data_IF_791889364581
#
_entry.id   IF_791889364581
#
_cell.length_a   1.000
_cell.length_b   1.000
_cell.length_c   1.000
_cell.angle_alpha   90.00
_cell.angle_beta   90.00
_cell.angle_gamma   90.00
#
_symmetry.space_group_name_H-M   'P 1'
#
loop_
_entity.id
_entity.type
_entity.pdbx_description
1 polymer ?
#
# COMPACT_ATOMS: atom_id res chain seq x y z
N UNK A 1 -44.12 33.02 25.61
CA UNK A 1 -45.03 31.37 26.04
C UNK A 1 -44.14 30.38 24.98
N UNK A 2 -42.92 30.04 25.89
CA UNK A 2 -42.79 28.12 25.13
C UNK A 2 -43.17 27.57 25.60
N UNK A 3 -44.06 26.79 24.23
CA UNK A 3 -44.67 25.43 24.22
C UNK A 3 -43.33 24.66 24.14
N UNK A 4 -43.39 23.67 24.97
CA UNK A 4 -42.30 22.88 25.43
C UNK A 4 -42.90 21.51 24.50
N UNK A 5 -42.50 20.74 23.65
CA UNK A 5 -42.54 20.03 22.74
C UNK A 5 -42.26 18.30 23.49
N UNK A 6 -42.38 17.48 23.35
CA UNK A 6 -42.49 16.12 24.33
C UNK A 6 -41.23 15.27 23.78
N UNK A 7 -40.39 14.83 24.20
CA UNK A 7 -39.66 13.54 23.57
C UNK A 7 -40.76 12.37 22.79
N UNK A 8 -40.58 11.56 21.37
CA UNK A 8 -41.30 10.74 21.14
C UNK A 8 -40.71 9.11 21.39
N UNK A 9 -40.97 8.26 22.02
CA UNK A 9 -40.73 6.99 22.09
C UNK A 9 -40.58 6.43 21.37
N UNK A 10 -39.46 5.32 21.88
CA UNK A 10 -38.47 4.23 21.00
C UNK A 10 -39.46 3.31 20.33
N UNK A 11 -40.13 3.40 18.97
CA UNK A 11 -40.30 2.07 18.35
C UNK A 11 -41.30 2.53 16.60
N UNK A 12 -40.31 2.85 16.29
CA UNK A 12 -40.73 3.48 14.37
C UNK A 12 -39.69 3.28 13.69
N UNK A 13 -39.94 1.54 13.29
CA UNK A 13 -39.02 0.98 12.19
C UNK A 13 -39.26 1.86 10.75
N UNK A 14 -38.46 2.33 10.30
CA UNK A 14 -38.08 3.06 8.90
C UNK A 14 -37.80 2.36 7.77
N UNK A 15 -38.66 1.39 6.80
CA UNK A 15 -38.34 0.40 5.92
C UNK A 15 -37.91 1.16 4.60
N UNK A 16 -37.07 1.05 4.38
CA UNK A 16 -36.34 1.89 2.77
C UNK A 16 -36.58 0.80 2.09
N UNK A 17 -37.62 1.17 0.72
CA UNK A 17 -37.54 0.22 -0.18
C UNK A 17 -36.48 -0.07 -1.31
N UNK A 18 -36.09 -1.18 -1.35
CA UNK A 18 -35.35 -1.95 -2.54
C UNK A 18 -35.71 -1.75 -4.29
N UNK A 19 -34.66 -0.59 -4.88
CA UNK A 19 -34.92 -0.29 -5.73
C UNK A 19 -34.17 -1.69 -7.00
N UNK A 20 -34.70 -2.18 -7.60
CA UNK A 20 -34.46 -3.70 -8.30
C UNK A 20 -33.48 -3.61 -9.28
N UNK A 21 -32.80 -3.52 -9.54
CA UNK A 21 -32.05 -3.96 -10.55
C UNK A 21 -30.99 -5.28 -10.73
N UNK A 22 -30.94 -5.71 -9.60
CA UNK A 22 -29.40 -6.35 -9.12
C UNK A 22 -29.81 -7.96 -9.19
N UNK A 23 -30.94 -8.74 -9.88
CA UNK A 23 -31.33 -10.19 -9.58
C UNK A 23 -30.66 -11.02 -10.50
N UNK A 24 -30.70 -10.48 -11.76
CA UNK A 24 -30.31 -11.77 -12.86
C UNK A 24 -28.97 -11.68 -12.79
N UNK A 25 -27.48 -11.18 -12.18
CA UNK A 25 -25.57 -11.31 -12.40
C UNK A 25 -26.07 -12.65 -10.74
N UNK A 26 -26.92 -12.62 -9.56
CA UNK A 26 -26.99 -13.12 -8.83
C UNK A 26 -27.31 -15.06 -9.10
N UNK A 27 -28.55 -15.22 -10.10
CA UNK A 27 -28.76 -16.38 -10.48
C UNK A 27 -27.85 -16.74 -11.22
N UNK A 28 -27.07 -16.37 -12.06
CA UNK A 28 -25.83 -16.68 -12.93
C UNK A 28 -24.93 -17.15 -12.52
N UNK A 29 -23.95 -16.45 -11.19
CA UNK A 29 -23.30 -16.91 -10.62
C UNK A 29 -23.64 -18.28 -9.53
N UNK A 30 -25.13 -18.08 -9.00
CA UNK A 30 -24.97 -19.47 -7.97
C UNK A 30 -25.41 -20.89 -9.44
N UNK A 31 -25.77 -20.85 -10.24
CA UNK A 31 -25.76 -22.12 -10.98
C UNK A 31 -24.66 -22.78 -11.24
N UNK A 32 -22.78 -21.52 -11.32
CA UNK A 32 -21.53 -21.72 -11.96
C UNK A 32 -21.37 -22.75 -10.81
N UNK A 33 -21.58 -22.25 -9.50
CA UNK A 33 -20.82 -23.02 -8.62
C UNK A 33 -21.10 -24.51 -7.98
N UNK A 34 -22.31 -25.18 -8.40
CA UNK A 34 -22.79 -26.18 -8.23
C UNK A 34 -22.18 -27.21 -8.71
N UNK A 35 -20.95 -26.54 -10.16
CA UNK A 35 -20.75 -27.76 -11.44
C UNK A 35 -19.19 -27.55 -10.44
N UNK A 36 -19.14 -26.70 -9.26
CA UNK A 36 -17.19 -27.05 -9.24
C UNK A 36 -17.15 -28.10 -7.89
N UNK A 37 -18.02 -27.81 -7.41
CA UNK A 37 -18.03 -29.07 -5.75
C UNK A 37 -17.80 -30.14 -6.20
N UNK A 38 -18.54 -31.03 -7.49
CA UNK A 38 -17.93 -31.99 -8.18
C UNK A 38 -17.04 -32.26 -8.31
N UNK A 39 -15.50 -31.46 -8.45
CA UNK A 39 -14.32 -31.77 -9.15
C UNK A 39 -13.43 -31.62 -8.17
N UNK A 40 -13.54 -31.32 -7.06
CA UNK A 40 -12.53 -31.24 -6.01
C UNK A 40 -13.08 -31.41 -4.61
N UNK A 41 -13.18 -32.62 -4.07
CA UNK A 41 -13.58 -33.17 -2.68
C UNK A 41 -12.65 -32.36 -1.36
N UNK A 42 -13.14 -31.86 -0.74
CA UNK A 42 -12.82 -31.30 0.33
C UNK A 42 -11.97 -32.03 1.09
N UNK A 43 -10.51 -31.84 1.13
CA UNK A 43 -9.61 -32.49 1.70
C UNK A 43 -9.52 -31.94 3.33
N UNK A 44 -9.74 -32.84 4.39
CA UNK A 44 -9.84 -32.46 5.34
C UNK A 44 -8.03 -32.60 5.46
N UNK A 45 -7.71 -31.50 6.61
CA UNK A 45 -6.00 -31.73 6.54
C UNK A 45 -5.82 -31.80 8.52
N UNK A 46 -5.18 -33.32 8.59
CA UNK A 46 -4.96 -33.82 9.76
C UNK A 46 -3.96 -32.67 10.49
N UNK A 47 -3.78 -32.41 11.71
CA UNK A 47 -2.73 -31.79 12.42
C UNK A 47 -1.41 -31.70 13.06
N UNK A 48 -0.86 -32.06 11.72
CA UNK A 48 0.79 -32.44 11.60
C UNK A 48 1.84 -31.72 10.88
N UNK A 49 1.73 -29.87 11.04
CA UNK A 49 2.27 -29.25 10.64
C UNK A 49 4.20 -29.16 11.59
N UNK A 50 4.80 -29.28 10.59
CA UNK A 50 6.57 -29.03 10.67
C UNK A 50 6.46 -27.37 11.54
N UNK A 51 7.04 -27.42 12.91
CA UNK A 51 7.13 -25.47 13.52
C UNK A 51 8.36 -25.14 12.36
N UNK A 52 8.05 -24.03 11.61
CA UNK A 52 8.82 -22.98 11.56
C UNK A 52 9.87 -22.25 12.44
N UNK A 53 10.69 -22.03 12.90
CA UNK A 53 10.78 -21.30 13.68
C UNK A 53 10.82 -19.54 12.61
N UNK A 54 10.79 -18.68 13.56
CA UNK A 54 10.89 -17.53 13.08
C UNK A 54 12.34 -16.59 12.79
N UNK A 55 12.54 -16.15 11.89
CA UNK A 55 13.81 -15.84 11.15
C UNK A 55 14.76 -15.17 12.38
N UNK A 56 16.13 -15.20 12.55
CA UNK A 56 16.44 -13.99 13.12
C UNK A 56 16.90 -12.66 12.67
N UNK A 57 17.08 -12.36 13.82
CA UNK A 57 16.92 -10.51 13.55
C UNK A 57 18.85 -9.94 13.10
N UNK A 58 18.75 -9.71 11.75
CA UNK A 58 19.72 -9.03 11.39
C UNK A 58 19.41 -7.24 11.00
N UNK A 59 19.93 -6.45 11.52
CA UNK A 59 20.32 -5.15 11.01
C UNK A 59 21.03 -4.51 10.00
N UNK A 60 20.94 -4.14 8.88
CA UNK A 60 21.12 -3.68 7.69
C UNK A 60 21.22 -2.08 7.66
N UNK A 61 22.47 -1.68 7.16
CA UNK A 61 22.41 -0.54 6.91
C UNK A 61 21.30 -0.33 5.50
N UNK A 62 21.01 1.12 5.69
CA UNK A 62 20.21 1.63 4.43
C UNK A 62 20.42 1.05 3.30
N UNK A 63 19.51 -0.08 2.57
CA UNK A 63 20.08 -0.86 1.42
C UNK A 63 20.41 -0.32 0.24
N UNK A 64 20.77 1.47 -0.25
CA UNK A 64 20.53 1.98 -0.94
C UNK A 64 22.13 3.21 -0.58
N UNK A 65 22.58 3.20 0.40
CA UNK A 65 24.01 3.99 1.30
C UNK A 65 24.75 3.76 0.34
N UNK A 66 25.13 2.43 -0.29
CA UNK A 66 26.40 2.02 -1.01
C UNK A 66 26.24 1.93 -2.14
N UNK A 67 24.93 2.04 -3.29
CA UNK A 67 24.98 1.41 -4.33
C UNK A 67 25.23 3.00 -5.55
N UNK A 68 26.06 2.87 -6.02
CA UNK A 68 26.48 4.00 -6.95
C UNK A 68 25.31 4.38 -8.20
N UNK A 69 24.51 4.77 -7.69
CA UNK A 69 23.34 5.53 -9.04
C UNK A 69 24.11 5.46 -10.56
N UNK A 70 24.13 5.01 -11.16
CA UNK A 70 24.33 5.31 -12.47
C UNK A 70 25.88 6.13 -13.13
N UNK A 71 26.94 6.21 -12.41
CA UNK A 71 27.97 6.85 -12.46
C UNK A 71 27.93 7.78 -14.43
N UNK A 72 27.46 8.79 -13.60
CA UNK A 72 27.24 9.77 -15.40
C UNK A 72 29.03 9.87 -15.56
N UNK A 73 29.75 8.69 -15.74
CA UNK A 73 30.74 8.62 -16.46
C UNK A 73 30.60 8.36 -17.31
N UNK A 74 31.06 9.76 -18.54
CA UNK A 74 30.87 9.82 -20.15
C UNK A 74 29.40 10.17 -20.78
N UNK A 75 28.65 11.57 -20.02
CA UNK A 75 27.76 12.01 -20.92
C UNK A 75 28.41 13.36 -21.26
N UNK A 76 29.00 14.06 -21.49
CA UNK A 76 29.43 15.24 -22.34
C UNK A 76 28.19 15.90 -23.15
N UNK A 77 27.34 16.53 -23.01
CA UNK A 77 26.44 17.38 -23.28
C UNK A 77 27.35 18.44 -24.50
N UNK A 78 26.98 17.39 -26.14
CA UNK A 78 27.52 18.32 -27.28
C UNK A 78 27.28 20.11 -26.97
N UNK A 79 28.61 20.75 -27.46
CA UNK A 79 28.77 21.98 -27.31
C UNK A 79 28.22 23.16 -28.46
N UNK A 80 27.32 23.95 -28.02
CA UNK A 80 26.56 25.14 -28.78
C UNK A 80 25.58 24.48 -29.54
N UNK A 81 24.22 24.79 -28.41
CA UNK A 81 22.94 25.76 -28.86
C UNK A 81 22.71 26.73 -28.12
N UNK A 82 22.84 27.67 -28.72
CA UNK A 82 22.72 29.14 -28.55
C UNK A 82 20.95 29.40 -28.07
N UNK A 83 20.30 29.08 -27.16
CA UNK A 83 18.62 29.29 -26.80
C UNK A 83 18.84 30.87 -26.39
N UNK A 84 18.64 31.90 -27.49
CA UNK A 84 18.56 33.31 -27.66
C UNK A 84 16.97 32.90 -27.18
N UNK A 85 16.66 33.77 -26.14
CA UNK A 85 15.21 34.57 -26.47
C UNK A 85 14.37 34.31 -25.19
N UNK A 86 14.12 33.84 -23.97
CA UNK A 86 13.19 33.58 -22.94
C UNK A 86 13.96 34.33 -21.45
N UNK A 87 12.98 35.61 -21.51
CA UNK A 87 13.04 36.26 -20.31
C UNK A 87 13.30 35.44 -19.14
N UNK A 88 13.91 35.12 -17.92
CA UNK A 88 14.51 34.56 -16.84
C UNK A 88 12.87 34.84 -15.69
N UNK A 89 11.90 33.86 -15.33
CA UNK A 89 11.50 34.42 -14.41
C UNK A 89 11.65 35.05 -13.08
N UNK A 90 11.06 36.01 -12.51
CA UNK A 90 11.12 37.08 -11.77
C UNK A 90 11.56 36.40 -10.17
N UNK A 91 12.84 36.47 -9.42
CA UNK A 91 13.63 35.52 -8.42
C UNK A 91 12.64 36.11 -7.09
N UNK A 92 12.22 34.93 -6.52
CA UNK A 92 11.89 35.29 -5.15
C UNK A 92 12.20 35.93 -4.08
N UNK A 93 11.62 36.61 -3.12
CA UNK A 93 12.25 37.15 -2.57
C UNK A 93 13.43 36.47 -1.48
N UNK A 94 14.55 36.96 -0.82
CA UNK A 94 14.93 36.47 -0.48
C UNK A 94 14.85 35.75 1.29
N UNK A 95 14.04 34.51 1.35
CA UNK A 95 13.84 33.54 2.54
C UNK A 95 15.08 33.66 3.46
N UNK A 96 14.75 34.92 4.56
CA UNK A 96 15.88 34.61 5.81
C UNK A 96 16.27 33.25 6.00
N UNK A 97 17.09 33.04 6.02
CA UNK A 97 17.45 31.29 5.55
C UNK A 97 18.02 31.14 6.61
N UNK A 98 18.34 31.51 7.79
CA UNK A 98 19.10 31.21 9.22
C UNK A 98 18.08 30.92 10.04
N UNK A 99 17.10 31.85 10.44
CA UNK A 99 15.74 31.74 11.17
C UNK A 99 14.64 30.27 10.74
N UNK A 100 14.67 30.72 9.48
CA UNK A 100 13.61 28.87 9.22
C UNK A 100 14.35 27.78 9.10
N UNK A 101 15.71 27.97 8.49
CA UNK A 101 16.57 26.41 9.05
C UNK A 101 16.53 25.88 10.52
N UNK A 102 16.45 27.21 11.16
CA UNK A 102 16.56 26.56 13.06
C UNK A 102 15.99 26.07 13.68
N UNK A 103 14.16 27.21 12.97
CA UNK A 103 12.83 26.49 13.44
C UNK A 103 12.87 25.25 13.21
N UNK A 104 13.23 24.77 11.22
CA UNK A 104 12.43 23.64 10.85
C UNK A 104 13.52 22.55 11.69
N UNK A 105 14.68 22.62 12.01
CA UNK A 105 15.64 21.34 13.01
C UNK A 105 15.06 21.62 14.02
N UNK A 106 15.01 22.77 14.72
CA UNK A 106 14.54 22.47 16.49
C UNK A 106 12.98 21.49 16.51
N UNK A 107 12.18 21.89 15.28
CA UNK A 107 10.72 21.34 15.14
C UNK A 107 10.90 19.24 14.72
N UNK A 108 11.73 19.32 13.63
CA UNK A 108 12.66 18.16 13.67
C UNK A 108 12.63 17.23 14.83
N UNK A 109 13.78 17.95 15.58
CA UNK A 109 13.83 17.02 16.74
C UNK A 109 12.83 17.18 17.80
N UNK A 110 11.69 17.48 17.46
CA UNK A 110 10.29 17.67 18.52
C UNK A 110 9.12 17.07 17.90
N UNK A 111 9.57 15.75 16.93
CA UNK A 111 8.73 14.97 16.86
C UNK A 111 7.85 14.27 18.23
N UNK A 112 6.94 14.59 18.46
CA UNK A 112 6.11 13.54 19.27
C UNK A 112 5.38 12.20 19.15
N UNK A 113 5.56 11.56 17.83
CA UNK A 113 5.53 10.40 17.09
C UNK A 113 6.36 9.78 17.22
N UNK A 114 6.70 8.40 17.92
CA UNK A 114 7.94 7.80 18.50
C UNK A 114 7.27 6.62 17.94
N UNK A 115 7.90 5.50 17.46
CA UNK A 115 7.62 3.74 17.30
C UNK A 115 6.88 3.70 15.96
N UNK A 116 6.47 4.39 14.95
CA UNK A 116 5.66 4.44 13.74
C UNK A 116 6.29 3.41 13.00
N UNK A 117 6.29 1.61 12.88
CA UNK A 117 6.63 0.74 12.26
C UNK A 117 5.75 0.86 11.06
N UNK A 118 6.69 0.82 9.57
CA UNK A 118 5.92 1.30 8.46
C UNK A 118 6.63 0.11 7.77
N UNK A 119 5.92 -1.06 6.94
CA UNK A 119 6.33 -2.56 6.23
C UNK A 119 5.89 -1.81 4.57
N UNK A 120 6.94 -1.38 3.61
CA UNK A 120 6.49 -1.73 2.48
C UNK A 120 6.50 -3.31 1.82
N UNK A 121 5.58 -3.27 0.73
CA UNK A 121 5.30 -4.64 0.29
C UNK A 121 5.32 -4.72 -1.59
N UNK A 122 5.98 -5.46 -2.00
CA UNK A 122 5.55 -5.91 -3.38
C UNK A 122 5.36 -6.94 -3.81
N UNK A 123 4.97 -7.44 -4.57
CA UNK A 123 4.35 -9.05 -4.53
C UNK A 123 4.66 -8.83 -6.46
N UNK A 124 5.72 -10.61 -6.90
CA UNK A 124 5.97 -10.93 -8.17
C UNK A 124 4.50 -12.26 -8.73
N UNK A 125 4.42 -11.86 -9.55
CA UNK A 125 3.29 -12.94 -10.02
C UNK A 125 4.03 -13.84 -11.40
N UNK A 126 3.78 -14.67 -11.74
CA UNK A 126 3.05 -14.82 -13.05
C UNK A 126 2.10 -14.99 -13.91
N UNK A 127 2.52 -14.13 -14.85
CA UNK A 127 0.97 -13.80 -16.07
C UNK A 127 1.21 -14.68 -16.98
N UNK A 128 0.05 -15.98 -17.09
CA UNK A 128 -0.18 -16.56 -18.24
C UNK A 128 -0.56 -15.73 -19.43
N UNK A 129 0.38 -16.22 -20.53
CA UNK A 129 -0.01 -14.80 -21.78
C UNK A 129 -0.98 -15.97 -22.62
N UNK A 130 -1.76 -16.97 -22.66
CA UNK A 130 -2.55 -17.58 -23.32
C UNK A 130 -4.18 -17.06 -23.02
N UNK A 131 -4.04 -16.70 -21.80
CA UNK A 131 -5.23 -15.29 -20.84
C UNK A 131 -5.78 -14.57 -22.08
N UNK A 132 -4.31 -13.93 -22.30
CA UNK A 132 -3.95 -12.52 -23.27
C UNK A 132 -4.42 -12.51 -24.48
N UNK A 133 -4.54 -13.95 -25.53
CA UNK A 133 -4.45 -14.04 -27.09
C UNK A 133 -6.05 -14.28 -27.27
N UNK A 134 -6.74 -15.37 -25.97
CA UNK A 134 -8.32 -15.39 -26.06
C UNK A 134 -9.07 -13.69 -26.35
N UNK A 135 -8.47 -12.80 -25.59
CA UNK A 135 -9.39 -11.43 -25.48
C UNK A 135 -8.77 -10.45 -26.49
N UNK A 136 -7.65 -10.51 -27.38
CA UNK A 136 -7.50 -9.45 -28.07
C UNK A 136 -7.58 -9.44 -30.01
N UNK A 137 -8.88 -9.95 -29.91
CA UNK A 137 -9.49 -9.77 -31.26
C UNK A 137 -10.38 -8.40 -31.45
N UNK A 138 -10.02 -7.36 -30.75
CA UNK A 138 -11.16 -6.25 -30.36
C UNK A 138 -10.16 -5.24 -30.57
N UNK A 139 -9.26 -4.60 -31.62
CA UNK A 139 -8.76 -2.90 -31.63
C UNK A 139 -8.35 -1.94 -29.97
N UNK A 140 -8.59 -2.86 -28.88
CA UNK A 140 -7.46 -1.87 -28.00
C UNK A 140 -6.80 -2.44 -27.29
N UNK A 141 -5.82 -2.56 -27.12
CA UNK A 141 -4.34 -2.96 -26.36
C UNK A 141 -5.23 -3.35 -24.90
N UNK A 142 -5.63 -4.41 -24.20
CA UNK A 142 -6.16 -4.11 -22.91
C UNK A 142 -4.65 -4.07 -22.09
N UNK A 143 -4.40 -3.21 -21.16
CA UNK A 143 -3.56 -3.21 -20.29
C UNK A 143 -4.11 -4.97 -19.54
N UNK A 144 -3.16 -5.56 -19.45
CA UNK A 144 -3.60 -7.15 -18.74
C UNK A 144 -2.45 -6.63 -17.78
N UNK A 145 -3.09 -6.83 -16.32
CA UNK A 145 -2.85 -7.13 -15.05
C UNK A 145 -3.06 -8.61 -14.74
N UNK A 146 -2.22 -9.25 -13.74
CA UNK A 146 -2.35 -10.34 -12.87
C UNK A 146 -3.66 -10.58 -12.32
N UNK A 147 -4.01 -11.73 -12.70
CA UNK A 147 -5.58 -12.07 -11.84
C UNK A 147 -5.04 -13.14 -10.92
N UNK A 148 -5.61 -12.94 -9.53
CA UNK A 148 -5.04 -13.82 -8.38
C UNK A 148 -5.86 -15.10 -8.91
N UNK A 149 -6.85 -15.21 -9.60
CA UNK A 149 -7.11 -17.04 -9.34
C UNK A 149 -6.78 -17.46 -10.46
N UNK A 150 -5.68 -16.85 -11.31
CA UNK A 150 -5.39 -17.82 -12.67
C UNK A 150 -3.83 -17.50 -12.50
N UNK A 151 -3.08 -16.25 -11.98
CA UNK A 151 -1.64 -16.26 -12.23
C UNK A 151 -1.07 -16.31 -10.50
N UNK A 152 -0.33 -17.62 -10.22
CA UNK A 152 0.36 -17.56 -9.12
C UNK A 152 1.72 -16.71 -8.74
N UNK A 153 1.60 -16.43 -7.34
CA UNK A 153 2.93 -15.98 -6.42
C UNK A 153 3.76 -16.43 -6.62
N UNK A 154 5.15 -15.45 -7.60
CA UNK A 154 6.52 -16.30 -7.16
C UNK A 154 7.20 -15.85 -6.06
N UNK A 155 7.03 -14.58 -5.89
CA UNK A 155 7.55 -13.91 -4.36
C UNK A 155 6.95 -12.73 -3.89
N UNK A 156 7.59 -12.54 -2.80
CA UNK A 156 6.91 -11.12 -2.11
C UNK A 156 8.03 -10.22 -1.36
N UNK A 157 8.35 -9.24 -1.49
CA UNK A 157 9.97 -8.55 -1.47
C UNK A 157 9.00 -7.36 -0.58
N UNK A 158 9.43 -7.15 0.82
CA UNK A 158 9.60 -6.53 1.67
C UNK A 158 10.56 -5.26 1.98
N UNK A 159 10.24 -4.03 2.92
CA UNK A 159 11.47 -3.60 3.70
C UNK A 159 10.60 -2.95 4.65
N UNK A 160 10.99 -3.15 5.93
CA UNK A 160 10.29 -2.42 6.97
C UNK A 160 11.54 -1.82 7.20
N UNK A 161 10.72 -0.56 8.12
CA UNK A 161 11.52 0.88 8.80
C UNK A 161 10.70 1.00 10.05
N UNK A 162 11.72 1.06 11.07
CA UNK A 162 11.23 1.34 12.91
C UNK A 162 11.51 2.88 13.04
N UNK A 163 10.40 3.30 13.53
CA UNK A 163 10.57 4.46 13.89
C UNK A 163 10.41 5.09 12.87
N UNK A 164 9.78 5.15 11.89
CA UNK A 164 10.17 6.28 10.81
C UNK A 164 10.37 7.93 10.79
N UNK A 165 9.71 7.70 11.93
CA UNK A 165 8.89 9.60 12.33
C UNK A 165 10.50 10.30 13.36
N UNK A 166 11.23 9.45 13.44
CA UNK A 166 12.15 10.03 14.51
C UNK A 166 13.73 10.38 13.49
N UNK A 167 14.14 9.16 13.02
CA UNK A 167 15.24 9.54 11.66
C UNK A 167 15.16 8.70 10.49
N UNK A 168 14.59 9.24 9.42
CA UNK A 168 14.19 8.45 8.42
C UNK A 168 16.02 7.62 7.51
N UNK A 169 17.16 8.85 7.87
CA UNK A 169 18.39 8.35 7.30
C UNK A 169 18.67 7.08 8.64
N UNK A 170 18.81 7.16 9.27
CA UNK A 170 18.92 6.42 10.84
C UNK A 170 18.02 5.51 11.31
N UNK A 171 17.08 5.55 10.46
CA UNK A 171 16.27 4.20 10.77
C UNK A 171 16.58 2.71 11.18
N UNK A 172 16.05 2.06 11.90
CA UNK A 172 16.67 0.89 11.74
C UNK A 172 15.61 0.18 10.67
N UNK A 173 16.39 -0.57 9.48
CA UNK A 173 15.98 -1.10 8.61
C UNK A 173 15.71 -2.89 8.70
N UNK A 174 14.81 -3.44 8.14
CA UNK A 174 15.00 -4.97 8.07
C UNK A 174 14.08 -4.98 6.51
N UNK A 175 14.68 -5.75 5.84
CA UNK A 175 14.25 -6.09 4.14
C UNK A 175 14.43 -7.56 3.90
N UNK A 176 13.25 -8.06 3.04
CA UNK A 176 13.96 -9.30 2.21
C UNK A 176 13.42 -9.58 1.17
N UNK A 177 13.03 -11.01 1.03
CA UNK A 177 12.20 -11.32 -0.33
C UNK A 177 12.05 -13.24 0.19
N UNK A 178 10.81 -13.40 -0.21
CA UNK A 178 10.41 -14.58 0.07
C UNK A 178 9.76 -15.06 -1.62
N UNK A 179 10.68 -16.46 -2.03
CA UNK A 179 10.28 -17.28 -3.18
C UNK A 179 10.21 -18.63 -3.08
N UNK A 180 9.34 -19.23 -4.06
CA UNK A 180 9.18 -20.52 -4.62
C UNK A 180 10.04 -21.08 -5.35
N UNK A 181 10.10 -20.67 -6.40
CA UNK A 181 10.15 -21.04 -7.78
C UNK A 181 12.04 -20.54 -8.11
N UNK A 182 12.23 -19.80 -7.61
CA UNK A 182 13.39 -19.27 -8.28
C UNK A 182 14.78 -19.53 -7.96
N UNK A 183 15.73 -20.55 -8.66
CA UNK A 183 16.96 -20.01 -8.05
C UNK A 183 17.71 -18.77 -8.19
N UNK A 184 18.58 -18.37 -7.07
CA UNK A 184 19.30 -17.26 -6.99
C UNK A 184 20.70 -17.31 -6.42
N UNK A 185 21.41 -16.89 -6.57
CA UNK A 185 23.15 -16.79 -5.74
C UNK A 185 22.83 -15.62 -4.82
N UNK A 186 23.47 -16.43 -3.18
CA UNK A 186 23.13 -16.13 -1.59
C UNK A 186 23.57 -15.06 -1.50
N UNK A 187 24.94 -14.57 -2.48
CA UNK A 187 25.70 -13.15 -1.86
C UNK A 187 25.22 -11.88 -2.49
N UNK A 188 23.94 -11.80 -3.20
CA UNK A 188 23.53 -10.42 -3.54
C UNK A 188 22.88 -9.97 -2.93
N UNK A 189 22.34 -10.40 -2.02
CA UNK A 189 20.28 -10.00 -0.82
C UNK A 189 20.79 -10.56 0.37
N UNK A 190 20.62 -9.35 1.19
CA UNK A 190 20.71 -9.50 2.47
C UNK A 190 19.62 -10.51 3.08
N UNK A 191 18.17 -10.95 2.84
CA UNK A 191 17.76 -11.54 3.21
C UNK A 191 16.84 -12.53 2.20
N UNK A 192 17.23 -13.65 1.53
CA UNK A 192 16.53 -14.52 0.40
C UNK A 192 15.77 -15.58 1.38
N UNK A 193 14.28 -15.79 2.01
CA UNK A 193 13.81 -17.42 1.86
C UNK A 193 13.21 -18.18 0.70
N UNK A 194 13.93 -19.04 0.88
CA UNK A 194 12.99 -19.88 0.03
C UNK A 194 12.11 -21.30 0.49
N UNK A 195 10.81 -20.96 0.19
CA UNK A 195 9.93 -21.68 0.49
C UNK A 195 9.56 -22.93 -0.69
N UNK A 196 9.16 -23.97 -0.02
CA UNK A 196 7.80 -25.24 -0.80
C UNK A 196 7.41 -25.18 -2.06
N UNK A 197 6.07 -24.36 -1.64
CA UNK A 197 4.67 -23.92 -2.31
C UNK A 197 4.68 -22.51 -1.91
N UNK A 198 3.60 -22.08 -2.89
CA UNK A 198 3.10 -20.69 -3.25
C UNK A 198 2.13 -20.42 -1.66
N UNK A 199 1.23 -21.15 -1.07
CA UNK A 199 0.72 -20.83 -0.02
C UNK A 199 1.86 -20.90 1.25
N UNK A 200 3.00 -21.72 1.63
CA UNK A 200 3.97 -21.67 2.43
C UNK A 200 4.59 -19.63 1.95
N UNK A 201 4.19 -19.04 1.14
CA UNK A 201 4.90 -17.49 0.57
C UNK A 201 3.94 -16.65 1.85
N UNK A 202 2.59 -16.81 1.55
CA UNK A 202 1.90 -16.08 2.58
C UNK A 202 1.72 -16.69 4.05
N UNK A 203 1.85 -18.04 4.64
CA UNK A 203 2.35 -18.56 6.11
C UNK A 203 3.46 -17.35 6.38
N UNK A 204 4.64 -16.89 5.38
CA UNK A 204 5.67 -16.47 5.74
C UNK A 204 5.35 -15.22 5.86
N UNK A 205 4.62 -14.54 4.79
CA UNK A 205 4.05 -12.98 4.89
C UNK A 205 3.26 -12.70 6.27
N UNK A 206 2.22 -13.73 6.77
CA UNK A 206 1.87 -13.62 8.24
C UNK A 206 2.81 -13.65 9.46
N UNK A 207 4.27 -14.59 9.22
CA UNK A 207 4.67 -14.86 10.06
C UNK A 207 5.48 -13.14 10.55
N UNK A 208 6.18 -13.16 9.15
CA UNK A 208 6.76 -11.53 8.78
C UNK A 208 5.77 -10.37 10.24
N UNK A 209 4.64 -10.45 9.19
CA UNK A 209 4.03 -9.44 10.40
C UNK A 209 3.36 -9.39 11.60
N UNK A 210 3.45 -10.87 12.11
CA UNK A 210 3.32 -11.19 13.39
C UNK A 210 4.56 -11.09 14.45
N UNK A 211 5.17 -11.03 13.82
CA UNK A 211 7.04 -10.80 13.92
C UNK A 211 7.46 -9.45 14.52
N UNK A 212 7.13 -8.67 13.59
CA UNK A 212 7.33 -6.97 13.29
C UNK A 212 6.76 -6.07 13.44
N UNK A 213 5.41 -6.55 13.56
CA UNK A 213 3.84 -6.06 13.91
C UNK A 213 3.72 -4.42 13.69
N UNK A 214 3.88 -4.11 12.39
CA UNK A 214 3.96 -2.96 11.45
C UNK A 214 2.19 -2.22 11.30
N UNK A 215 2.59 -0.72 11.53
CA UNK A 215 1.37 -0.43 11.96
C UNK A 215 0.88 0.25 10.83
N UNK A 216 1.68 0.30 9.94
CA UNK A 216 1.27 0.77 8.07
C UNK A 216 2.02 0.02 7.08
N UNK A 217 1.22 -0.32 6.37
CA UNK A 217 1.54 -1.62 5.09
C UNK A 217 1.50 -0.64 4.11
N UNK A 218 2.18 -0.25 3.11
CA UNK A 218 2.47 0.16 1.80
C UNK A 218 2.72 -0.38 0.60
N UNK A 219 1.90 -0.09 -0.37
CA UNK A 219 2.48 -0.70 -1.50
C UNK A 219 2.28 0.29 -2.43
N UNK A 220 3.40 0.24 -4.31
CA UNK A 220 2.65 1.05 -4.87
C UNK A 220 1.52 1.55 -5.21
N UNK A 221 1.06 -0.30 -5.37
CA UNK A 221 -0.23 -0.36 -5.53
C UNK A 221 -0.43 -1.66 -5.12
N UNK A 222 -1.51 -1.27 -3.49
CA UNK A 222 -1.69 -1.92 -2.66
C UNK A 222 -2.82 -2.80 -2.89
N UNK A 223 -3.55 -2.03 -3.71
CA UNK A 223 -5.26 -2.81 -4.18
C UNK A 223 -4.73 -3.54 -4.90
N UNK A 224 -3.93 -4.06 -5.80
CA UNK A 224 -4.31 -4.26 -7.08
C UNK A 224 -2.52 -5.54 -7.22
N UNK A 225 -1.83 -5.17 -7.29
CA UNK A 225 -0.33 -6.00 -7.37
C UNK A 225 0.80 -5.81 -5.93
N UNK A 226 -0.10 -5.99 -4.75
CA UNK A 226 0.82 -6.12 -4.08
C UNK A 226 -0.15 -6.71 -2.88
N UNK A 227 -0.50 -5.97 -1.75
CA UNK A 227 -1.09 -6.89 -0.42
C UNK A 227 -2.56 -7.60 -0.64
N UNK A 228 -3.29 -6.99 -1.45
CA UNK A 228 -4.68 -7.21 -1.71
C UNK A 228 -4.59 -8.64 -2.38
N UNK A 229 -3.42 -8.36 -3.60
CA UNK A 229 -3.67 -9.64 -4.48
C UNK A 229 -2.97 -10.90 -3.72
N UNK A 230 -2.30 -10.74 -2.26
CA UNK A 230 -1.85 -11.90 -1.50
C UNK A 230 -3.32 -12.34 -0.71
N UNK A 231 -4.22 -11.62 -0.09
CA UNK A 231 -5.44 -11.66 0.00
C UNK A 231 -6.05 -12.49 -0.78
N UNK A 232 -6.08 -12.05 -2.24
CA UNK A 232 -7.32 -12.84 -3.06
C UNK A 232 -6.80 -14.12 -3.64
N UNK A 233 -5.54 -14.30 -3.56
CA UNK A 233 -4.85 -15.77 -4.08
C UNK A 233 -4.81 -16.59 -2.99
N UNK A 234 -4.32 -15.94 -1.12
CA UNK A 234 -4.22 -16.78 -0.14
C UNK A 234 -6.13 -17.63 -0.25
N UNK A 235 -7.14 -16.60 -0.74
CA UNK A 235 -8.74 -17.01 -0.45
C UNK A 235 -8.57 -17.99 -1.51
N UNK A 236 -8.20 -18.12 -2.60
CA UNK A 236 -8.26 -19.11 -3.97
C UNK A 236 -7.74 -20.28 -3.93
N UNK A 237 -6.60 -20.20 -3.40
CA UNK A 237 -5.79 -21.54 -2.26
C UNK A 237 -6.37 -22.19 -1.22
N UNK A 238 -8.06 -21.72 -1.23
CA UNK A 238 -8.58 -21.83 0.38
C UNK A 238 -7.97 -21.65 1.82
N UNK A 239 -6.76 -21.21 1.86
CA UNK A 239 -5.86 -20.77 3.10
C UNK A 239 -7.15 -19.93 3.95
N UNK A 240 -7.95 -20.03 4.04
CA UNK A 240 -9.17 -19.29 4.78
C UNK A 240 -8.29 -18.73 6.01
N UNK A 241 -7.43 -19.06 6.46
CA UNK A 241 -6.98 -18.33 8.45
C UNK A 241 -5.97 -17.28 8.08
N UNK A 242 -5.71 -17.12 6.55
CA UNK A 242 -4.38 -15.80 6.20
C UNK A 242 -4.69 -14.54 6.74
N UNK A 243 -6.36 -13.93 6.53
CA UNK A 243 -6.32 -12.98 6.73
C UNK A 243 -6.49 -12.65 8.55
N UNK A 244 -7.47 -13.84 9.30
CA UNK A 244 -7.13 -13.84 10.49
C UNK A 244 -5.54 -13.44 10.99
N UNK A 245 -4.93 -14.19 9.82
CA UNK A 245 -3.18 -13.95 10.22
C UNK A 245 -2.63 -13.05 10.29
N UNK A 246 -3.17 -12.19 9.36
CA UNK A 246 -2.57 -11.13 9.27
C UNK A 246 -3.21 -9.89 9.77
N UNK A 247 -4.03 -9.43 10.23
CA UNK A 247 -5.23 -8.78 11.36
C UNK A 247 -4.58 -8.98 12.75
N UNK A 248 -4.52 -7.89 13.62
CA UNK A 248 -3.82 -7.80 14.80
C UNK A 248 -5.21 -8.01 15.76
N UNK A 249 -6.75 -7.69 15.32
CA UNK A 249 -7.65 -8.45 15.76
C UNK A 249 -8.08 -10.20 15.24
N UNK A 250 -8.09 -11.03 16.21
CA UNK A 250 -8.70 -12.22 16.17
C UNK A 250 -10.29 -12.35 16.69
N UNK A 251 -11.38 -12.27 15.52
CA UNK A 251 -12.74 -11.92 15.69
C UNK A 251 -12.70 -13.52 15.65
N UNK A 252 -13.93 -13.87 16.36
CA UNK A 252 -14.49 -15.14 16.50
C UNK A 252 -15.07 -15.31 14.47
N UNK A 253 -15.20 -15.07 13.43
CA UNK A 253 -15.47 -14.52 12.59
C UNK A 253 -16.46 -15.06 11.51
N UNK A 254 -17.95 -15.00 11.32
CA UNK A 254 -18.47 -15.73 10.48
C UNK A 254 -17.89 -16.18 9.69
N UNK A 255 -18.66 -17.18 8.73
CA UNK A 255 -17.60 -17.83 7.43
C UNK A 255 -18.20 -17.39 6.39
N UNK A 256 -18.39 -15.75 6.02
CA UNK A 256 -18.75 -15.50 5.09
C UNK A 256 -17.18 -14.63 4.51
N UNK A 257 -16.81 -15.29 3.34
CA UNK A 257 -15.44 -15.23 2.91
C UNK A 257 -15.29 -14.19 2.42
N UNK A 258 -14.38 -13.12 3.55
CA UNK A 258 -13.60 -12.16 3.50
C UNK A 258 -12.56 -12.37 2.66
N UNK A 259 -12.76 -10.99 1.27
CA UNK A 259 -11.74 -11.38 0.14
C UNK A 259 -10.97 -9.94 0.09
N UNK A 260 -11.28 -8.81 0.83
CA UNK A 260 -11.20 -7.74 0.93
C UNK A 260 -9.77 -6.95 1.98
N UNK A 261 -8.82 -6.11 1.54
CA UNK A 261 -8.03 -5.35 2.48
C UNK A 261 -8.72 -5.00 3.77
N UNK A 262 -10.35 -4.24 3.30
CA UNK A 262 -10.46 -3.56 4.13
C UNK A 262 -11.11 -4.48 5.69
N UNK A 263 -11.52 -5.86 5.38
CA UNK A 263 -11.56 -6.90 5.85
C UNK A 263 -10.01 -6.76 7.61
N UNK A 264 -9.32 -6.65 7.09
CA UNK A 264 -7.99 -6.68 7.95
C UNK A 264 -7.67 -5.46 9.10
N UNK A 265 -8.14 -5.55 10.34
CA UNK A 265 -7.93 -4.77 11.57
C UNK A 265 -6.65 -4.72 12.52
N UNK A 266 -6.54 -3.39 12.83
CA UNK A 266 -5.31 -2.56 13.04
C UNK A 266 -4.53 -2.19 12.80
N UNK A 267 -4.56 -2.37 11.38
CA UNK A 267 -3.44 -1.86 10.66
C UNK A 267 -3.95 -0.94 9.55
N UNK A 268 -3.35 -0.24 9.63
CA UNK A 268 -3.25 1.17 8.42
C UNK A 268 -2.53 0.44 7.00
N UNK A 269 -3.80 0.57 5.96
CA UNK A 269 -2.97 -0.07 4.43
C UNK A 269 -3.03 1.46 3.26
N UNK A 270 -1.73 1.97 3.46
CA UNK A 270 -1.65 2.96 2.58
C UNK A 270 -1.54 2.48 0.74
N UNK A 271 -1.91 2.99 -0.49
CA UNK A 271 -1.49 2.98 -1.76
C UNK A 271 -0.95 4.58 -2.35
N UNK A 272 0.40 3.98 -2.79
CA UNK A 272 1.44 4.96 -2.26
C UNK A 272 0.70 5.85 -3.66
N UNK A 273 0.70 5.52 -5.04
CA UNK A 273 0.30 6.41 -5.93
C UNK A 273 -0.86 7.14 -6.02
N UNK A 274 -1.87 6.29 -4.90
CA UNK A 274 -3.07 7.17 -4.84
C UNK A 274 -2.98 8.87 -3.99
N UNK A 275 -1.63 8.30 -2.84
CA UNK A 275 -1.20 9.55 -2.06
C UNK A 275 -0.51 10.61 -3.19
N UNK A 276 0.28 10.31 -3.94
CA UNK A 276 1.14 10.80 -4.39
C UNK A 276 0.38 11.85 -5.90
N UNK A 277 -0.50 10.98 -6.32
CA UNK A 277 -2.06 12.08 -6.88
C UNK A 277 -2.35 12.70 -6.29
N UNK A 278 -2.71 13.35 -4.83
CA UNK A 278 -3.48 14.12 -4.24
C UNK A 278 -2.12 14.72 -3.47
N UNK A 279 -1.32 14.83 -3.61
CA UNK A 279 -0.03 15.61 -2.97
C UNK A 279 0.69 16.50 -4.32
N UNK A 280 0.59 15.70 -5.46
CA UNK A 280 1.52 16.25 -6.36
C UNK A 280 0.92 16.30 -7.93
N UNK A 281 0.33 17.33 -8.89
CA UNK A 281 -0.23 16.99 -10.04
C UNK A 281 1.04 16.80 -10.83
N UNK A 282 1.07 15.92 -11.40
CA UNK A 282 1.57 14.93 -12.64
C UNK A 282 1.22 14.10 -13.73
N UNK A 283 1.42 14.42 -15.08
CA UNK A 283 1.21 14.29 -16.48
C UNK A 283 0.91 12.17 -16.16
N UNK A 284 1.82 11.48 -15.34
CA UNK A 284 1.44 10.29 -15.35
C UNK A 284 2.35 10.03 -14.08
N UNK A 285 1.78 8.49 -13.17
CA UNK A 285 1.78 8.19 -12.17
C UNK A 285 2.14 6.85 -12.36
N UNK A 286 3.23 6.32 -12.75
CA UNK A 286 3.82 5.61 -13.10
C UNK A 286 5.34 5.33 -11.95
N UNK A 287 5.58 4.51 -11.68
CA UNK A 287 6.46 4.39 -10.09
C UNK A 287 8.20 5.28 -11.23
N UNK A 288 8.57 4.90 -12.39
CA UNK A 288 10.07 5.25 -13.10
C UNK A 288 9.60 7.11 -12.73
N UNK A 289 8.46 7.54 -13.25
CA UNK A 289 8.23 8.91 -13.31
C UNK A 289 7.91 9.54 -12.25
N UNK A 290 7.04 8.73 -10.82
CA UNK A 290 7.21 9.65 -9.85
C UNK A 290 8.36 9.39 -8.90
N UNK A 291 9.84 8.92 -9.43
CA UNK A 291 10.70 8.49 -8.39
C UNK A 291 11.56 9.61 -9.04
N UNK A 292 11.59 9.99 -11.04
CA UNK A 292 11.98 10.97 -11.48
C UNK A 292 11.86 12.35 -10.77
N UNK A 293 10.47 12.77 -10.49
CA UNK A 293 9.57 13.72 -10.18
C UNK A 293 10.14 13.95 -8.44
N UNK A 294 9.95 12.84 -8.27
CA UNK A 294 9.83 13.59 -6.26
C UNK A 294 11.23 13.36 -5.78
N UNK A 295 12.40 12.00 -6.79
CA UNK A 295 13.68 12.26 -5.51
C UNK A 295 14.81 12.58 -6.39
N UNK A 296 14.39 13.15 -7.37
CA UNK A 296 15.79 13.53 -9.07
C UNK A 296 16.01 11.80 -9.49
N UNK A 297 15.41 10.95 -9.36
CA UNK A 297 16.33 9.59 -9.11
C UNK A 297 15.72 8.90 -10.57
N UNK A 298 16.67 8.02 -11.68
CA UNK A 298 16.19 7.21 -12.74
C UNK A 298 15.68 5.96 -12.40
N UNK A 299 14.80 5.56 -12.34
CA UNK A 299 14.48 3.73 -11.86
C UNK A 299 13.34 3.67 -13.26
N UNK A 300 14.24 2.44 -14.01
CA UNK A 300 13.80 1.58 -15.17
C UNK A 300 12.59 0.56 -14.66
N UNK A 301 10.94 1.19 -15.10
CA UNK A 301 9.92 0.33 -14.73
C UNK A 301 10.23 -1.33 -15.95
N UNK A 302 9.98 -2.53 -15.03
CA UNK A 302 10.22 -3.49 -16.26
C UNK A 302 8.64 -3.66 -16.69
N UNK A 303 7.92 -4.09 -17.39
CA UNK A 303 7.13 -4.43 -17.70
C UNK A 303 6.93 -5.83 -17.20
N UNK A 304 5.79 -6.80 -17.48
CA UNK A 304 5.47 -7.49 -16.75
C UNK A 304 5.83 -8.86 -17.66
N UNK A 305 5.53 -9.07 -19.71
CA UNK A 305 6.21 -9.08 -20.08
C UNK A 305 7.88 -9.74 -20.30
N UNK A 306 8.55 -8.51 -19.90
CA UNK A 306 9.63 -8.50 -19.73
C UNK A 306 10.37 -9.61 -18.21
N UNK A 307 9.81 -9.46 -17.14
CA UNK A 307 9.68 -9.84 -15.98
C UNK A 307 9.74 -11.72 -16.57
N UNK A 308 8.62 -11.87 -17.08
CA UNK A 308 8.47 -13.33 -17.81
C UNK A 308 9.52 -13.80 -18.36
N UNK A 309 9.56 -12.94 -19.41
CA UNK A 309 11.14 -13.77 -20.17
C UNK A 309 12.07 -14.04 -19.47
N UNK A 310 12.73 -13.04 -18.48
CA UNK A 310 13.42 -13.16 -17.63
C UNK A 310 13.40 -14.77 -16.80
N UNK A 311 12.41 -14.78 -16.31
CA UNK A 311 12.17 -16.13 -16.04
C UNK A 311 12.11 -17.35 -16.19
N UNK A 312 12.06 -17.22 -17.20
CA UNK A 312 11.97 -19.09 -18.40
C UNK A 312 12.37 -19.71 -18.22
N UNK A 313 14.07 -19.33 -18.12
CA UNK A 313 15.29 -20.39 -18.21
C UNK A 313 15.35 -20.52 -16.99
N UNK A 314 14.99 -19.80 -15.96
CA UNK A 314 15.21 -19.52 -14.77
C UNK A 314 16.93 -19.42 -14.33
N UNK A 315 17.37 -18.95 -14.86
CA UNK A 315 19.18 -18.67 -14.62
C UNK A 315 19.39 -17.80 -13.58
N UNK A 316 19.96 -18.68 -12.59
CA UNK A 316 20.20 -17.80 -11.16
C UNK A 316 20.90 -16.15 -11.13
N UNK A 317 21.57 -15.64 -12.31
CA UNK A 317 22.01 -14.31 -12.91
C UNK A 317 20.70 -13.60 -13.14
N UNK A 318 19.80 -14.18 -13.80
CA UNK A 318 18.61 -12.96 -14.31
C UNK A 318 17.77 -12.61 -13.27
N UNK A 319 17.16 -13.73 -12.49
CA UNK A 319 16.24 -14.37 -11.71
C UNK A 319 16.94 -12.86 -10.32
N UNK A 320 18.00 -12.95 -10.39
CA UNK A 320 19.00 -12.05 -9.20
C UNK A 320 18.59 -10.30 -9.59
N UNK A 321 18.26 -10.15 -10.64
CA UNK A 321 18.36 -8.55 -11.51
C UNK A 321 17.07 -8.61 -10.93
N UNK A 322 15.79 -9.39 -11.47
CA UNK A 322 14.26 -9.44 -11.04
C UNK A 322 13.83 -9.18 -9.71
N UNK A 323 14.46 -9.86 -8.84
CA UNK A 323 14.83 -9.81 -7.38
C UNK A 323 15.15 -8.33 -7.33
N UNK A 324 16.41 -7.85 -7.66
CA UNK A 324 17.28 -6.40 -6.83
C UNK A 324 15.94 -5.59 -7.33
N UNK A 325 15.08 -5.85 -8.56
CA UNK A 325 14.10 -4.57 -8.98
C UNK A 325 12.99 -4.68 -8.03
N UNK A 326 12.55 -5.64 -7.40
CA UNK A 326 11.37 -5.53 -6.69
C UNK A 326 11.87 -4.81 -5.40
N UNK A 327 12.90 -5.52 -4.65
CA UNK A 327 13.10 -5.37 -3.29
C UNK A 327 13.10 -3.61 -3.91
N UNK A 328 13.88 -3.10 -4.59
CA UNK A 328 14.46 -1.47 -5.02
C UNK A 328 12.70 -1.12 -5.24
N UNK A 329 11.70 -1.83 -5.58
CA UNK A 329 10.41 -1.07 -5.57
C UNK A 329 10.11 -0.68 -4.50
N UNK A 330 10.35 -2.04 -3.75
CA UNK A 330 9.31 -1.65 -2.34
C UNK A 330 10.56 -0.64 -1.27
N UNK A 331 11.85 -0.38 -1.12
CA UNK A 331 12.24 0.70 -0.68
C UNK A 331 11.71 1.99 -1.43
N UNK A 332 11.62 2.11 -2.43
CA UNK A 332 11.10 3.21 -3.07
C UNK A 332 9.83 4.10 -2.44
N UNK A 333 8.96 3.13 -2.53
CA UNK A 333 7.81 3.26 -1.82
C UNK A 333 7.62 4.11 -0.71
N UNK A 334 8.70 3.85 0.56
CA UNK A 334 9.05 4.48 1.47
C UNK A 334 9.78 6.06 1.64
N UNK A 335 10.54 6.07 0.60
CA UNK A 335 11.68 7.13 -0.03
C UNK A 335 10.52 8.07 -0.41
N UNK A 336 9.38 7.66 -1.29
CA UNK A 336 8.60 8.46 -1.93
C UNK A 336 7.80 9.38 -0.98
N UNK A 337 7.39 8.45 0.29
CA UNK A 337 6.34 8.79 1.10
C UNK A 337 7.24 9.72 2.39
N UNK A 338 8.83 9.21 2.05
CA UNK A 338 9.26 10.16 3.25
C UNK A 338 9.26 11.53 2.20
N UNK A 339 10.16 11.57 1.11
CA UNK A 339 10.24 12.85 0.57
C UNK A 339 9.46 13.52 0.62
N UNK A 340 7.89 13.40 0.44
CA UNK A 340 6.64 14.03 0.62
C UNK A 340 6.03 14.24 1.91
N UNK A 341 7.08 13.82 2.87
CA UNK A 341 6.83 14.18 4.28
C UNK A 341 5.32 13.33 5.05
N UNK A 342 5.10 12.68 4.17
CA UNK A 342 3.49 12.01 4.52
C UNK A 342 3.28 11.16 6.31
N UNK A 343 4.70 11.02 6.70
CA UNK A 343 4.60 10.24 8.12
C UNK A 343 4.71 11.39 8.71
N UNK A 344 5.16 12.17 9.15
CA UNK A 344 5.43 13.17 10.09
C UNK A 344 4.20 14.33 10.19
N UNK A 345 3.62 14.73 8.72
CA UNK A 345 2.87 15.95 8.72
C UNK A 345 1.73 15.38 8.86
N UNK A 346 1.17 14.24 8.35
CA UNK A 346 -0.45 13.32 8.79
C UNK A 346 -0.53 12.99 9.77
N UNK A 347 0.45 12.62 11.03
CA UNK A 347 0.56 12.02 11.96
C UNK A 347 0.43 13.41 13.17
N UNK A 348 1.23 14.42 12.91
CA UNK A 348 1.22 15.61 13.07
C UNK A 348 -0.51 16.10 13.14
N UNK A 349 -1.17 16.48 11.73
CA UNK A 349 -2.26 16.77 11.73
C UNK A 349 -3.18 15.81 12.23
N UNK A 350 -2.65 14.66 12.74
CA UNK A 350 -4.14 13.70 12.96
C UNK A 350 -4.19 14.31 14.76
N UNK A 351 -2.98 14.79 15.34
CA UNK A 351 -2.64 14.57 16.92
C UNK A 351 -3.79 16.00 17.02
N UNK A 352 -3.82 16.73 16.16
CA UNK A 352 -3.79 18.38 16.07
C UNK A 352 -4.96 18.24 15.27
N UNK A 353 -6.11 17.67 14.95
CA UNK A 353 -7.57 17.67 14.48
C UNK A 353 -8.11 16.63 15.44
N UNK A 354 -7.25 15.50 16.19
CA UNK A 354 -8.10 14.67 16.83
C UNK A 354 -9.10 13.49 16.24
N UNK A 355 -8.23 13.04 14.92
CA UNK A 355 -8.97 12.50 13.73
C UNK A 355 -7.74 11.51 14.09
N UNK A 356 -8.45 9.89 13.17
CA UNK A 356 -7.35 9.10 12.67
C UNK A 356 -6.80 9.51 11.63
N UNK A 357 -5.27 8.97 11.66
CA UNK A 357 -4.29 8.93 10.99
C UNK A 357 -4.21 8.90 9.21
N UNK A 358 -5.54 7.82 9.12
CA UNK A 358 -6.27 7.13 7.63
C UNK A 358 -7.66 8.76 7.24
N UNK A 359 -7.73 8.98 8.08
CA UNK A 359 -8.86 10.34 7.78
C UNK A 359 -8.47 11.61 7.33
N UNK A 360 -7.21 11.96 8.39
CA UNK A 360 -6.49 13.21 7.69
C UNK A 360 -6.31 12.95 6.13
N UNK A 361 -5.70 11.98 5.69
CA UNK A 361 -5.46 11.61 3.79
C UNK A 361 -6.99 11.00 3.68
N UNK A 362 -8.04 10.68 3.64
CA UNK A 362 -9.30 10.50 3.12
C UNK A 362 -10.51 11.52 3.37
N UNK A 363 -10.71 12.29 4.22
CA UNK A 363 -12.23 12.92 4.48
C UNK A 363 -11.18 14.26 4.27
N UNK A 364 -12.40 15.29 3.86
CA UNK A 364 -12.40 16.35 3.30
C UNK A 364 -12.12 17.58 4.53
N UNK A 365 -11.76 19.22 4.10
CA UNK A 365 -11.83 19.75 4.65
C UNK A 365 -12.33 19.88 6.27
N UNK A 366 -14.16 19.73 5.96
CA UNK A 366 -15.56 19.87 6.53
C UNK A 366 -15.29 19.06 8.15
N UNK A 367 -14.92 17.68 7.72
CA UNK A 367 -14.33 16.98 8.64
C UNK A 367 -13.20 17.76 9.94
N UNK A 368 -12.47 17.63 9.22
CA UNK A 368 -11.59 18.40 10.43
C UNK A 368 -11.52 19.47 11.18
N UNK A 369 -12.36 20.80 10.15
CA UNK A 369 -13.39 21.37 11.09
C UNK A 369 -14.10 21.22 12.38
N UNK A 370 -15.18 19.97 11.85
CA UNK A 370 -15.92 19.39 12.61
C UNK A 370 -15.69 18.96 13.91
N UNK A 371 -14.66 17.67 13.47
CA UNK A 371 -13.94 17.88 14.67
C UNK A 371 -13.29 18.59 15.80
N UNK A 372 -12.34 19.76 14.94
CA UNK A 372 -12.16 20.78 15.97
C UNK A 372 -13.13 21.28 16.89
N UNK A 373 -13.96 21.88 16.23
CA UNK A 373 -15.41 22.79 16.38
C UNK A 373 -16.34 22.02 17.67
N UNK A 374 -16.12 20.74 17.52
CA UNK A 374 -17.25 19.71 18.32
C UNK A 374 -16.24 19.50 19.85
N UNK A 375 -15.61 19.32 19.82
CA UNK A 375 -14.17 19.49 21.08
C UNK A 375 -14.48 20.74 21.31
N UNK A 376 -14.55 21.72 20.81
CA UNK A 376 -14.44 22.99 21.20
C UNK A 376 -15.76 23.73 22.11
N UNK A 377 -16.62 23.32 21.43
CA UNK A 377 -18.62 23.34 21.64
C UNK A 377 -18.53 22.73 22.72
N UNK A 378 -17.93 21.18 22.97
CA UNK A 378 -18.37 20.72 24.67
C UNK A 378 -17.45 20.52 25.30
N UNK A 379 -15.97 21.76 25.20
CA UNK A 379 -15.25 22.39 26.39
C UNK A 379 -16.32 23.65 26.77
N UNK A 380 -17.00 24.47 25.73
CA UNK A 380 -17.52 25.80 26.69
C UNK A 380 -19.14 25.20 26.46
N UNK A 381 -19.50 24.10 26.56
CA UNK A 381 -21.18 23.27 26.96
C UNK A 381 -22.21 24.09 25.81
N UNK A 382 -21.49 23.82 24.84
CA UNK A 382 -22.47 24.22 23.57
C UNK A 382 -22.55 23.26 23.10
N UNK A 383 -24.20 22.89 22.35
CA UNK A 383 -24.72 22.06 21.57
C UNK A 383 -24.56 22.01 19.76
N UNK A 384 -23.62 21.50 19.26
CA UNK A 384 -23.88 22.25 17.87
C UNK A 384 -25.26 21.47 17.32
N UNK A 385 -25.46 22.59 16.35
CA UNK A 385 -27.00 22.00 15.52
C UNK A 385 -26.56 21.07 14.00
N UNK A 386 -27.41 19.77 14.10
CA UNK A 386 -27.15 19.11 12.69
C UNK A 386 -28.56 19.69 11.94
N UNK A 387 -27.83 20.29 11.36
CA UNK A 387 -28.72 21.11 10.17
C UNK A 387 -29.59 20.07 9.01
N UNK A 388 -30.45 19.71 8.51
CA UNK A 388 -30.40 19.00 7.64
C UNK A 388 -30.27 19.54 6.30
N UNK A 389 -30.13 18.68 4.90
CA UNK A 389 -30.32 19.41 3.70
C UNK A 389 -31.20 20.15 3.52
N UNK A 390 -32.66 20.30 4.08
CA UNK A 390 -33.82 21.01 2.92
C UNK A 390 -33.57 22.49 4.16
N UNK A 391 -33.04 22.18 5.51
CA UNK A 391 -32.94 23.35 6.14
C UNK A 391 -31.90 24.42 5.88
N UNK A 392 -31.05 23.97 5.21
CA UNK A 392 -29.40 24.64 4.78
C UNK A 392 -30.35 25.52 3.10
N UNK A 393 -30.77 24.78 2.57
CA UNK A 393 -31.22 25.60 1.75
C UNK A 393 -32.63 26.18 1.39
N UNK A 394 -33.37 26.45 2.98
CA UNK A 394 -34.36 27.47 3.02
C UNK A 394 -33.80 28.79 3.39
N UNK A 395 -32.64 29.07 3.22
CA UNK A 395 -32.33 30.41 3.55
C UNK A 395 -31.43 31.04 2.53
#
# INVERSE_FOLDING_TARGET
MLEMTQRPNVDDVITIDDDSEDEEETIVVKKRYKKVEAKYPTVLLEPNQQVFEPPAIDHYANPMSNETWCEDEDWQPPANHKYDGLRPPPTPPPKNSNAQKDATEKFKNACFVKNLTVLSIEALFECNQESVKEKSDKSNEKKCYPNPQNDPCLGIFYVIYFDICNSFENADIVGGCVTNKMKFKRKEFPKIEKVKCEGDIFRWLALILRKYDPDIIVGYDINRLSFNYCIQRAAFLGIQSFNESVSRLSLKWDKEIRKSLDDIRGRIFLNVWKIVRREQPMRHYRLSAVVHEILGKRFADMSQFFIEKLLVDNDPNLNSVVLRHFFRKASLNIQILSALDIFIRTSQMALVYGIQFTEVLTRGSQFRVESMLLRLSNIHEYCPPSVSVEQRSAT
#
